data_IF_095944383832
#
_entry.id   IF_095944383832
#
_cell.length_a   1.000
_cell.length_b   1.000
_cell.length_c   1.000
_cell.angle_alpha   90.00
_cell.angle_beta   90.00
_cell.angle_gamma   90.00
#
_symmetry.space_group_name_H-M   'P 1'
#
loop_
_entity.id
_entity.type
_entity.pdbx_description
1 polymer ?
#
# COMPACT_ATOMS: atom_id res chain seq x y z
N UNK A 1 -23.12 -9.50 10.08
CA UNK A 1 -22.66 -9.10 8.39
C UNK A 1 -23.93 -8.42 8.06
N UNK A 2 -24.56 -9.98 7.62
CA UNK A 2 -26.00 -10.35 7.13
C UNK A 2 -27.16 -9.33 8.08
N UNK A 3 -26.83 -9.09 8.99
CA UNK A 3 -27.77 -8.38 9.43
C UNK A 3 -27.65 -7.23 9.83
N UNK A 4 -26.55 -6.95 9.99
CA UNK A 4 -26.13 -5.39 9.11
C UNK A 4 -26.69 -4.90 7.98
N UNK A 5 -26.23 -5.17 7.01
CA UNK A 5 -26.87 -4.82 5.72
C UNK A 5 -28.25 -4.38 5.62
N UNK A 6 -29.27 -5.33 6.92
CA UNK A 6 -30.64 -5.03 6.32
C UNK A 6 -30.84 -3.55 6.53
N UNK A 7 -30.15 -3.23 7.88
CA UNK A 7 -29.98 -1.88 8.68
C UNK A 7 -29.10 -0.92 8.18
N UNK A 8 -28.33 -1.18 6.94
CA UNK A 8 -27.38 -0.32 6.19
C UNK A 8 -28.54 1.22 5.48
N UNK A 9 -27.93 2.00 5.45
CA UNK A 9 -28.59 3.24 4.44
C UNK A 9 -27.65 2.83 3.17
N UNK A 10 -28.74 3.47 2.29
CA UNK A 10 -28.64 3.38 0.98
C UNK A 10 -27.03 4.10 0.75
N UNK A 11 -25.89 3.17 -0.45
CA UNK A 11 -24.46 3.74 -0.35
C UNK A 11 -23.91 4.21 0.97
N UNK A 12 -24.31 3.38 1.80
CA UNK A 12 -23.27 2.77 2.98
C UNK A 12 -22.89 1.25 2.80
N UNK A 13 -20.96 1.65 2.54
CA UNK A 13 -20.82 0.35 2.92
C UNK A 13 -19.75 0.05 3.69
N UNK A 14 -19.87 -1.08 4.69
CA UNK A 14 -19.07 -1.75 5.80
C UNK A 14 -18.10 -2.47 5.31
N UNK A 15 -16.55 -2.12 5.89
CA UNK A 15 -15.38 -3.20 5.78
C UNK A 15 -14.97 -3.49 6.80
N UNK A 16 -15.19 -4.93 6.98
CA UNK A 16 -14.56 -5.66 8.24
C UNK A 16 -13.26 -6.64 8.13
N UNK A 17 -12.18 -5.53 8.64
CA UNK A 17 -10.91 -6.48 8.42
C UNK A 17 -10.61 -7.57 8.90
N UNK A 18 -10.00 -8.70 9.02
CA UNK A 18 -9.60 -9.89 9.84
C UNK A 18 -8.54 -9.98 10.14
N UNK A 19 -7.81 -10.41 11.24
CA UNK A 19 -6.95 -10.57 11.62
C UNK A 19 -6.05 -11.79 11.30
N UNK A 20 -7.09 -12.18 10.28
CA UNK A 20 -6.61 -13.33 9.03
C UNK A 20 -6.41 -13.14 8.19
N UNK A 21 -6.66 -11.77 7.85
CA UNK A 21 -6.16 -11.50 6.24
C UNK A 21 -7.49 -11.21 4.96
N UNK A 22 -9.08 -12.07 6.02
CA UNK A 22 -10.07 -11.97 4.92
C UNK A 22 -10.59 -10.64 5.29
N UNK A 23 -11.46 -9.95 4.34
CA UNK A 23 -12.16 -8.59 4.17
C UNK A 23 -13.73 -9.39 3.96
N UNK A 24 -14.78 -8.95 5.03
CA UNK A 24 -15.99 -9.19 4.89
C UNK A 24 -16.60 -7.75 4.37
N UNK A 25 -17.35 -7.88 3.67
CA UNK A 25 -17.93 -6.57 3.33
C UNK A 25 -19.43 -6.71 3.32
N UNK A 26 -20.01 -5.42 3.70
CA UNK A 26 -21.57 -5.28 3.89
C UNK A 26 -22.20 -4.27 3.14
N UNK A 27 -22.95 -3.84 2.42
CA UNK A 27 -24.28 -2.89 1.86
C UNK A 27 -25.39 -3.31 2.20
N UNK A 28 -26.31 -2.35 1.89
CA UNK A 28 -27.84 -2.84 1.54
C UNK A 28 -28.23 -3.86 0.83
N UNK A 29 -27.37 -4.11 -0.03
CA UNK A 29 -27.69 -5.37 -1.20
C UNK A 29 -27.78 -6.86 0.29
N UNK A 30 -26.37 -6.73 0.47
CA UNK A 30 -26.08 -8.14 1.06
C UNK A 30 -24.86 -7.91 1.54
N UNK A 31 -24.49 -9.24 2.41
CA UNK A 31 -23.02 -9.72 2.85
C UNK A 31 -22.12 -10.67 2.21
N UNK A 32 -21.05 -10.18 1.68
CA UNK A 32 -19.85 -11.26 1.00
C UNK A 32 -18.77 -10.95 1.59
N UNK A 33 -17.57 -12.41 2.09
CA UNK A 33 -16.99 -11.75 1.63
C UNK A 33 -15.91 -11.61 0.71
N UNK A 34 -15.08 -10.71 0.84
CA UNK A 34 -14.32 -10.02 -1.08
C UNK A 34 -12.60 -10.97 -0.69
N UNK A 35 -13.14 -11.56 -2.64
CA UNK A 35 -12.26 -12.79 -2.90
C UNK A 35 -11.11 -11.61 -3.43
N UNK A 36 -9.78 -12.07 -3.37
CA UNK A 36 -8.57 -10.99 -4.00
C UNK A 36 -8.82 -11.48 -5.45
N UNK A 37 -9.66 -11.85 -6.22
CA UNK A 37 -9.71 -12.28 -7.28
C UNK A 37 -10.90 -11.29 -8.09
N UNK A 38 -12.11 -11.46 -7.93
CA UNK A 38 -13.54 -11.22 -8.28
C UNK A 38 -13.60 -9.70 -8.30
N UNK A 39 -13.42 -9.30 -6.53
CA UNK A 39 -13.49 -7.69 -6.37
C UNK A 39 -12.49 -6.72 -6.00
N UNK A 40 -11.38 -7.54 -5.94
CA UNK A 40 -9.88 -7.33 -5.88
C UNK A 40 -9.08 -6.58 -7.40
N UNK A 41 -8.68 -5.53 -7.72
CA UNK A 41 -7.94 -5.29 -8.70
C UNK A 41 -6.61 -5.53 -8.24
N UNK A 42 -5.66 -6.28 -9.50
CA UNK A 42 -4.08 -6.28 -8.99
C UNK A 42 -3.49 -5.15 -8.74
N UNK A 43 -2.60 -5.11 -7.78
CA UNK A 43 -2.48 -3.67 -6.99
C UNK A 43 -1.06 -3.15 -7.29
N UNK A 44 0.31 -4.03 -7.39
CA UNK A 44 1.48 -3.53 -8.56
C UNK A 44 1.96 -4.61 -8.94
N UNK A 45 2.37 -5.81 -7.57
CA UNK A 45 3.16 -6.85 -8.06
C UNK A 45 2.28 -8.15 -7.74
N UNK A 46 2.37 -8.93 -8.41
CA UNK A 46 1.67 -10.82 -7.92
C UNK A 46 1.16 -10.78 -6.74
N UNK A 47 -0.09 -11.55 -6.64
CA UNK A 47 -0.31 -12.09 -5.23
C UNK A 47 -0.72 -10.86 -4.34
N UNK A 48 -1.04 -9.59 -4.94
CA UNK A 48 -1.13 -8.46 -4.46
C UNK A 48 -2.48 -7.42 -4.64
N UNK A 49 -3.51 -7.01 -4.34
CA UNK A 49 -4.49 -6.79 -4.66
C UNK A 49 -4.98 -5.71 -3.85
N UNK A 50 -6.19 -4.70 -4.28
CA UNK A 50 -6.44 -3.27 -4.09
C UNK A 50 -7.76 -3.36 -4.29
N UNK A 51 -8.71 -2.92 -3.26
CA UNK A 51 -10.26 -2.14 -3.38
C UNK A 51 -10.07 -0.62 -3.35
N UNK A 52 -11.05 -0.61 -4.11
CA UNK A 52 -10.56 1.09 -4.40
C UNK A 52 -12.06 1.69 -3.44
N UNK A 53 -11.33 3.06 -2.32
CA UNK A 53 -12.80 3.41 -2.12
C UNK A 53 -12.88 4.65 -2.52
N UNK A 54 -11.76 5.24 -2.95
CA UNK A 54 -12.18 6.71 -3.78
C UNK A 54 -11.21 7.01 -4.66
N UNK A 55 -11.79 7.17 -6.13
CA UNK A 55 -11.96 6.99 -7.46
C UNK A 55 -11.81 5.27 -8.23
N UNK A 56 -11.82 5.39 -9.11
CA UNK A 56 -12.29 4.37 -10.00
C UNK A 56 -11.01 3.28 -10.81
N UNK A 57 -11.38 2.46 -11.32
CA UNK A 57 -10.56 1.88 -12.77
C UNK A 57 -10.51 2.60 -14.03
N UNK A 58 -11.43 3.67 -14.41
CA UNK A 58 -11.22 4.56 -15.38
C UNK A 58 -10.55 5.42 -15.54
N UNK A 59 -10.14 6.11 -14.31
CA UNK A 59 -9.21 6.73 -13.39
C UNK A 59 -7.36 6.44 -13.99
N UNK A 60 -7.67 5.14 -14.08
CA UNK A 60 -6.36 4.02 -14.59
C UNK A 60 -7.03 2.31 -14.74
N UNK A 61 -7.24 2.27 -15.48
CA UNK A 61 -7.23 0.30 -16.00
C UNK A 61 -6.22 -0.05 -15.30
N UNK A 62 -4.96 0.61 -16.11
CA UNK A 62 -3.60 -0.66 -15.61
C UNK A 62 -2.98 -0.73 -14.62
N UNK A 63 -3.55 0.29 -14.05
CA UNK A 63 -2.62 0.85 -12.50
C UNK A 63 -3.63 1.07 -10.95
N UNK A 64 -3.99 0.28 -10.83
CA UNK A 64 -4.10 -0.53 -9.18
C UNK A 64 -3.91 0.67 -8.12
N UNK A 65 -2.44 1.06 -8.10
CA UNK A 65 -1.69 1.75 -7.26
C UNK A 65 -2.09 3.38 -7.15
N UNK A 66 -3.60 3.76 -8.54
CA UNK A 66 -3.67 5.58 -8.69
C UNK A 66 -4.22 5.99 -7.55
N UNK A 67 -5.73 5.24 -7.10
CA UNK A 67 -6.50 5.32 -5.85
C UNK A 67 -6.10 6.41 -4.49
N UNK A 68 -7.03 7.06 -4.46
CA UNK A 68 -6.46 8.15 -3.51
C UNK A 68 -6.69 7.13 -2.15
N UNK A 69 -7.79 6.17 -2.12
CA UNK A 69 -7.78 5.64 -0.95
C UNK A 69 -8.07 4.03 -1.23
N UNK A 70 -7.12 3.63 -0.56
CA UNK A 70 -7.69 1.54 -1.13
C UNK A 70 -7.08 0.72 0.06
N UNK A 71 -8.01 0.15 0.48
CA UNK A 71 -7.87 -1.32 0.97
C UNK A 71 -7.08 -2.29 -0.19
N UNK A 72 -5.85 -2.28 0.90
CA UNK A 72 -4.92 -3.26 0.15
C UNK A 72 -4.38 -4.70 0.82
N UNK A 73 -4.48 -5.89 0.13
CA UNK A 73 -4.34 -6.95 0.46
C UNK A 73 -2.87 -7.66 0.05
N UNK A 74 -1.92 -7.64 1.10
CA UNK A 74 -0.26 -8.04 0.56
C UNK A 74 -0.35 -9.24 1.02
N UNK A 75 0.23 -10.22 0.02
CA UNK A 75 0.81 -11.66 -0.09
C UNK A 75 1.36 -12.29 1.40
N UNK A 76 1.12 -13.28 2.13
CA UNK A 76 2.29 -13.77 2.87
C UNK A 76 3.68 -13.80 2.29
N UNK A 77 4.63 -12.97 3.29
CA UNK A 77 6.17 -12.65 3.25
C UNK A 77 6.45 -12.35 2.14
N UNK A 78 5.54 -11.34 1.06
CA UNK A 78 6.27 -10.21 0.32
C UNK A 78 6.57 -9.56 0.27
N UNK A 79 6.73 -8.93 -0.29
CA UNK A 79 6.94 -7.09 -0.44
C UNK A 79 6.53 -6.31 -1.61
N UNK A 80 6.46 -5.08 -1.76
CA UNK A 80 6.23 -4.79 -3.11
C UNK A 80 7.31 -4.52 -3.60
N UNK A 81 7.29 -3.69 -5.31
CA UNK A 81 8.60 -4.00 -5.65
C UNK A 81 8.83 -2.06 -5.43
N UNK A 82 10.44 -1.99 -5.02
CA UNK A 82 10.69 -0.60 -4.81
C UNK A 82 10.23 0.47 -5.34
N UNK A 83 9.59 1.46 -4.97
CA UNK A 83 9.22 3.20 -5.67
C UNK A 83 9.00 3.82 -4.99
N UNK A 84 8.49 4.73 -5.63
CA UNK A 84 8.68 6.57 -5.18
C UNK A 84 7.27 6.49 -5.62
N UNK A 85 6.53 7.53 -5.22
CA UNK A 85 5.59 8.67 -5.21
C UNK A 85 5.57 9.84 -5.66
N UNK A 86 4.61 10.55 -6.42
CA UNK A 86 4.94 11.75 -6.88
C UNK A 86 4.17 12.87 -5.74
N UNK A 87 3.54 12.13 -4.90
CA UNK A 87 2.87 12.56 -3.99
C UNK A 87 3.02 11.85 -2.43
N UNK A 88 2.50 12.74 -1.49
CA UNK A 88 2.67 11.88 -0.12
C UNK A 88 1.41 10.35 -0.21
N UNK A 89 2.41 9.75 0.46
CA UNK A 89 1.68 8.28 0.85
C UNK A 89 1.77 7.57 2.52
N UNK A 90 0.45 7.70 2.56
CA UNK A 90 0.61 6.77 4.14
C UNK A 90 -0.53 5.39 4.16
N UNK A 91 0.43 4.69 5.05
CA UNK A 91 0.04 3.28 4.89
C UNK A 91 -0.58 2.83 6.09
N UNK A 92 -1.61 2.60 6.61
CA UNK A 92 -1.91 1.89 7.61
C UNK A 92 -1.76 0.49 7.70
N UNK A 93 -0.93 -0.22 8.41
CA UNK A 93 -0.81 -1.88 8.90
C UNK A 93 -1.67 -2.34 9.41
N UNK A 94 -2.39 -3.47 9.48
CA UNK A 94 -3.57 -4.58 10.30
C UNK A 94 -2.58 -5.48 10.69
N UNK A 95 -1.38 -5.66 10.16
CA UNK A 95 -0.77 -6.68 10.56
C UNK A 95 1.14 -6.25 11.06
N UNK A 96 1.60 -7.55 11.23
CA UNK A 96 3.22 -7.51 11.23
C UNK A 96 3.54 -6.52 9.51
N UNK A 97 3.88 -5.75 9.75
CA UNK A 97 4.68 -5.17 8.78
C UNK A 97 6.46 -5.13 8.52
N UNK A 98 7.18 -4.47 7.80
CA UNK A 98 8.21 -3.55 7.91
C UNK A 98 7.92 -2.50 6.41
N UNK A 99 8.68 -1.74 6.69
CA UNK A 99 9.01 -0.57 5.57
C UNK A 99 10.44 -0.49 5.16
N UNK A 100 11.06 -0.55 4.11
CA UNK A 100 12.36 -0.09 3.91
C UNK A 100 12.20 1.36 3.13
N UNK A 101 12.91 1.80 3.40
CA UNK A 101 13.43 3.39 3.21
C UNK A 101 14.60 3.78 2.45
N UNK A 102 14.64 4.78 1.55
CA UNK A 102 16.26 4.88 1.55
C UNK A 102 16.31 6.17 2.32
N UNK A 103 17.57 6.06 3.36
CA UNK A 103 17.87 7.21 4.41
C UNK A 103 19.04 8.36 3.42
N UNK A 104 18.82 8.84 2.35
CA UNK A 104 19.49 10.09 1.82
C UNK A 104 20.97 10.44 2.76
N UNK A 105 20.32 10.79 3.52
CA UNK A 105 21.43 11.52 4.73
C UNK A 105 22.63 10.73 5.47
N UNK A 106 22.10 9.55 5.43
CA UNK A 106 23.12 8.22 5.91
C UNK A 106 23.34 7.21 4.14
N UNK A 107 22.82 7.29 3.45
CA UNK A 107 23.49 6.82 2.30
C UNK A 107 22.92 5.81 2.42
N UNK A 108 22.31 5.03 3.05
CA UNK A 108 21.38 3.39 2.95
C UNK A 108 20.48 3.24 3.16
N UNK A 109 19.90 2.08 3.33
CA UNK A 109 18.41 1.36 3.06
C UNK A 109 18.19 1.37 5.15
N UNK A 110 17.25 1.73 5.39
CA UNK A 110 16.75 1.83 6.79
C UNK A 110 15.32 0.88 6.72
N UNK A 111 15.14 -0.32 7.75
CA UNK A 111 14.08 -0.80 7.73
C UNK A 111 13.20 -0.51 9.03
N UNK A 112 11.67 0.03 8.46
CA UNK A 112 10.99 0.06 9.75
C UNK A 112 10.04 -1.06 10.01
N UNK A 113 9.92 -1.53 11.48
CA UNK A 113 9.26 -2.64 11.99
C UNK A 113 8.18 -1.63 12.16
N UNK A 114 6.78 -2.37 11.64
CA UNK A 114 5.39 -1.99 12.06
C UNK A 114 4.35 -3.17 12.45
N UNK A 115 3.67 -2.81 13.76
CA UNK A 115 3.27 -3.48 14.22
C UNK A 115 1.71 -3.38 13.91
N UNK A 116 0.92 -4.56 14.34
CA UNK A 116 -0.73 -4.32 14.04
C UNK A 116 -1.22 -2.39 14.64
N UNK A 117 -1.68 -1.65 14.00
CA UNK A 117 -2.69 -0.57 14.22
C UNK A 117 -1.53 0.57 13.56
N UNK A 118 -0.48 0.31 13.79
CA UNK A 118 0.78 1.28 12.87
C UNK A 118 0.47 1.68 11.98
N UNK A 119 0.73 2.86 11.37
CA UNK A 119 0.79 4.34 10.58
C UNK A 119 2.15 4.49 10.29
N UNK A 120 2.58 4.35 8.54
CA UNK A 120 3.56 5.26 8.39
C UNK A 120 3.30 5.88 7.47
N UNK A 121 3.78 7.40 7.60
CA UNK A 121 3.84 8.20 5.99
C UNK A 121 4.70 8.81 5.51
N UNK A 122 4.70 8.74 4.19
CA UNK A 122 6.26 8.93 3.37
C UNK A 122 6.16 9.96 2.88
N UNK A 123 7.15 11.01 2.64
CA UNK A 123 7.26 11.86 1.90
C UNK A 123 7.03 11.62 0.56
N UNK A 124 6.53 12.78 -0.17
CA UNK A 124 6.57 12.60 -1.89
C UNK A 124 8.20 12.07 -2.07
N UNK A 125 7.83 11.33 -3.37
CA UNK A 125 9.47 10.57 -3.75
C UNK A 125 10.36 10.30 -3.04
N UNK A 126 10.04 10.09 -1.71
CA UNK A 126 10.78 9.28 -0.67
C UNK A 126 10.51 7.87 -1.43
N UNK A 127 12.14 7.43 -1.84
CA UNK A 127 12.21 5.32 -2.17
C UNK A 127 11.97 4.59 -1.14
N UNK A 128 10.73 3.99 -1.30
CA UNK A 128 10.07 3.14 -0.59
C UNK A 128 9.80 1.19 -0.75
N UNK A 129 9.53 0.28 0.40
CA UNK A 129 8.63 -0.29 -0.16
C UNK A 129 8.59 -1.24 1.08
N UNK A 130 6.90 -1.29 1.11
CA UNK A 130 6.19 -2.03 2.12
C UNK A 130 6.29 -3.46 1.70
N UNK A 131 6.19 -4.39 3.16
CA UNK A 131 6.32 -5.42 3.32
C UNK A 131 5.60 -6.53 4.22
N UNK A 132 4.90 -7.67 3.90
CA UNK A 132 4.30 -8.37 5.18
C UNK A 132 4.97 -9.34 5.44
N UNK A 133 5.56 -9.42 6.64
CA UNK A 133 6.40 -10.43 7.32
C UNK A 133 5.69 -11.31 8.30
N UNK A 134 4.32 -11.58 7.71
CA UNK A 134 3.59 -12.61 8.34
C UNK A 134 3.63 -13.50 7.38
N UNK A 135 3.24 -14.72 8.21
CA UNK A 135 2.79 -16.02 6.65
C UNK A 135 1.48 -15.87 6.58
N UNK A 136 0.58 -15.14 6.33
CA UNK A 136 -1.06 -14.52 6.36
C UNK A 136 -0.68 -13.34 5.84
N UNK A 137 -1.80 -13.30 4.24
CA UNK A 137 -2.84 -12.12 3.92
C UNK A 137 -2.36 -10.71 4.79
N UNK A 138 -2.12 -10.07 4.62
CA UNK A 138 -2.18 -8.94 5.16
C UNK A 138 -3.01 -7.66 4.67
N UNK A 139 -3.75 -6.77 5.56
CA UNK A 139 -4.79 -5.95 5.17
C UNK A 139 -4.10 -4.94 5.60
N UNK A 140 -4.42 -4.00 4.49
CA UNK A 140 -3.50 -2.40 4.70
C UNK A 140 -4.36 -1.67 4.28
N UNK A 141 -4.65 -0.23 4.77
CA UNK A 141 -5.28 1.07 4.32
C UNK A 141 -4.21 1.79 3.59
N UNK A 142 -4.55 2.01 2.20
CA UNK A 142 -3.11 2.84 1.35
C UNK A 142 -3.99 4.28 1.02
N UNK A 143 -3.36 5.87 1.31
CA UNK A 143 -3.83 6.45 1.30
C UNK A 143 -3.09 7.28 0.23
N UNK A 144 -3.03 8.50 -0.50
CA UNK A 144 -2.61 8.78 -1.10
C UNK A 144 -2.89 10.24 -1.55
N UNK A 145 -1.92 11.19 -1.42
CA UNK A 145 -2.67 12.60 -1.57
C UNK A 145 -2.10 13.54 -3.08
N UNK A 146 -1.32 12.95 -3.84
CA UNK A 146 -1.19 13.29 -5.17
C UNK A 146 -2.41 13.46 -5.88
N UNK A 147 -4.14 13.62 -5.66
CA UNK A 147 -4.86 14.24 -6.26
C UNK A 147 -4.39 14.86 -7.67
N UNK A 148 -4.80 14.38 -8.76
CA UNK A 148 -4.41 15.18 -10.02
C UNK A 148 -2.94 15.23 -10.45
N UNK A 149 -1.98 14.64 -9.83
CA UNK A 149 -0.93 14.11 -10.41
C UNK A 149 -0.58 13.28 -11.79
N UNK A 150 -0.32 13.71 -12.55
CA UNK A 150 -0.22 12.81 -13.80
C UNK A 150 0.22 11.35 -14.00
N UNK A 151 -0.41 10.63 -14.04
CA UNK A 151 -0.68 8.77 -14.46
C UNK A 151 0.74 8.48 -14.21
N UNK A 152 1.48 8.99 -15.24
CA UNK A 152 3.10 8.60 -14.95
C UNK A 152 3.59 8.50 -13.64
N UNK A 153 3.75 9.64 -13.28
CA UNK A 153 4.59 9.87 -12.14
C UNK A 153 4.12 9.43 -10.76
N UNK A 154 3.13 8.56 -10.58
CA UNK A 154 2.54 7.93 -9.46
C UNK A 154 3.11 6.77 -8.67
N UNK A 155 4.02 5.71 -9.60
CA UNK A 155 4.77 5.14 -9.09
C UNK A 155 5.64 4.91 -9.77
N UNK A 156 7.27 5.73 -9.58
CA UNK A 156 7.84 5.06 -10.15
C UNK A 156 9.10 3.95 -9.59
N UNK A 157 9.10 3.23 -10.81
CA UNK A 157 9.93 2.08 -10.31
C UNK A 157 11.62 2.04 -10.22
N UNK A 158 12.72 1.06 -10.36
CA UNK A 158 13.97 1.71 -10.50
C UNK A 158 14.24 1.84 -11.82
N UNK A 159 13.31 0.79 -12.97
CA UNK A 159 14.27 0.68 -14.19
C UNK A 159 13.08 2.05 -15.08
N UNK A 160 12.12 2.48 -14.30
CA UNK A 160 11.73 3.80 -14.70
C UNK A 160 12.23 5.03 -14.29
N UNK A 161 13.21 5.16 -12.93
CA UNK A 161 13.86 5.82 -13.06
C UNK A 161 14.85 6.28 -13.93
N UNK A 162 15.53 4.93 -14.43
CA UNK A 162 16.73 4.75 -15.19
C UNK A 162 16.35 5.08 -16.56
N UNK A 163 14.85 5.15 -17.10
CA UNK A 163 14.35 5.55 -17.87
C UNK A 163 14.76 6.97 -18.19
N UNK A 164 13.95 7.38 -17.09
CA UNK A 164 13.55 9.31 -17.33
C UNK A 164 14.97 10.18 -17.19
N UNK A 165 16.02 9.48 -16.72
CA UNK A 165 17.16 9.89 -16.54
C UNK A 165 18.49 9.89 -17.59
N UNK A 166 18.03 8.85 -18.28
CA UNK A 166 18.70 9.15 -19.79
C UNK A 166 17.50 9.75 -20.38
N UNK A 167 16.47 10.00 -20.91
CA UNK A 167 15.72 10.64 -21.54
C UNK A 167 16.05 12.44 -21.41
N UNK A 168 15.99 12.85 -19.80
CA UNK A 168 16.41 14.37 -19.63
C UNK A 168 17.98 14.42 -20.06
N UNK A 169 18.82 13.75 -20.30
CA UNK A 169 20.51 13.56 -20.53
C UNK A 169 20.47 14.11 -21.71
N UNK A 170 19.15 13.34 -23.07
CA UNK A 170 19.31 13.56 -24.11
C UNK A 170 18.44 15.39 -24.73
N UNK A 171 17.47 15.62 -23.80
CA UNK A 171 17.34 17.06 -23.59
C UNK A 171 17.75 18.05 -23.15
N UNK A 172 18.90 18.78 -23.75
CA UNK A 172 19.42 19.82 -23.29
C UNK A 172 18.70 21.32 -23.32
N UNK A 173 19.10 22.27 -22.06
CA UNK A 173 17.78 23.06 -21.41
C UNK A 173 16.96 23.73 -22.44
N UNK A 174 15.63 23.44 -22.85
CA UNK A 174 14.77 24.59 -23.07
C UNK A 174 14.13 25.02 -22.07
N UNK A 175 14.62 26.28 -21.79
CA UNK A 175 14.38 27.20 -20.53
C UNK A 175 12.61 27.06 -20.70
N UNK A 176 11.96 26.52 -20.23
CA UNK A 176 10.44 26.78 -20.09
C UNK A 176 9.85 27.89 -19.05
N UNK A 177 9.77 28.86 -20.05
CA UNK A 177 9.15 29.85 -19.18
C UNK A 177 7.52 29.20 -18.80
N UNK A 178 7.66 29.41 -17.09
CA UNK A 178 6.12 29.52 -16.43
C UNK A 178 5.73 28.44 -16.62
N UNK A 179 5.50 27.44 -15.23
CA UNK A 179 4.40 26.87 -14.53
C UNK A 179 4.93 26.15 -13.27
N UNK A 180 4.86 26.09 -12.09
CA UNK A 180 5.24 25.71 -10.70
C UNK A 180 6.22 24.50 -10.92
N UNK A 181 7.48 25.35 -10.15
CA UNK A 181 8.38 24.73 -9.59
C UNK A 181 8.47 23.05 -9.02
N UNK A 182 8.31 22.07 -10.14
CA UNK A 182 8.71 20.70 -9.68
C UNK A 182 10.36 20.88 -9.63
N UNK A 183 10.25 20.45 -8.23
CA UNK A 183 11.93 20.65 -7.87
C UNK A 183 12.41 19.25 -8.89
N UNK A 184 13.18 19.51 -9.75
CA UNK A 184 13.69 18.42 -10.35
C UNK A 184 14.52 17.75 -9.51
N UNK A 185 13.59 16.37 -9.67
CA UNK A 185 14.01 15.12 -9.24
C UNK A 185 15.17 14.84 -9.85
N UNK A 186 16.01 14.69 -9.02
CA UNK A 186 17.32 13.75 -10.28
C UNK A 186 16.93 12.01 -10.16
N UNK A 187 16.63 11.48 -11.36
CA UNK A 187 16.27 10.69 -11.70
C UNK A 187 17.42 9.33 -11.61
N UNK A 188 18.35 9.45 -11.77
CA UNK A 188 19.52 9.06 -11.76
C UNK A 188 19.83 8.89 -10.10
N UNK A 189 19.69 9.26 -9.05
CA UNK A 189 20.12 8.81 -7.90
C UNK A 189 18.53 9.12 -7.12
N UNK A 190 17.54 8.79 -7.56
CA UNK A 190 16.28 8.08 -7.53
C UNK A 190 16.39 6.09 -8.22
N UNK A 191 16.54 6.11 -9.16
CA UNK A 191 17.07 5.11 -9.91
C UNK A 191 18.09 4.21 -8.57
N UNK A 192 19.32 4.45 -8.41
CA UNK A 192 20.03 4.16 -7.59
C UNK A 192 19.37 3.70 -5.72
N UNK A 193 19.05 4.71 -5.36
CA UNK A 193 18.43 4.10 -4.04
C UNK A 193 17.50 3.23 -4.29
N UNK A 194 16.06 2.63 -5.00
CA UNK A 194 15.47 1.93 -4.76
C UNK A 194 16.16 0.54 -5.46
N UNK A 195 16.85 0.84 -6.35
CA UNK A 195 17.79 -0.42 -6.43
C UNK A 195 18.75 -0.67 -4.87
N UNK A 196 19.16 -0.13 -4.33
CA UNK A 196 19.19 -0.37 -3.37
C UNK A 196 18.57 -1.10 -2.20
N UNK A 197 17.23 -0.48 -2.56
CA UNK A 197 16.48 -1.41 -1.52
C UNK A 197 16.13 -2.70 -1.91
N UNK A 198 16.10 -3.02 -3.24
CA UNK A 198 15.96 -4.36 -3.96
C UNK A 198 17.13 -5.00 -3.89
N UNK A 199 18.01 -4.63 -4.01
CA UNK A 199 19.20 -5.16 -3.39
C UNK A 199 19.51 -5.97 -1.99
N UNK A 200 18.94 -5.03 -0.74
CA UNK A 200 18.72 -5.11 0.30
C UNK A 200 17.44 -6.11 0.48
N UNK A 201 16.78 -6.26 -0.04
CA UNK A 201 14.97 -6.96 -0.02
C UNK A 201 15.66 -8.72 -0.27
N UNK A 202 16.09 -8.65 -1.62
CA UNK A 202 16.70 -9.85 -2.40
C UNK A 202 17.90 -10.37 -1.41
N UNK A 203 18.72 -9.87 -0.56
CA UNK A 203 19.77 -10.56 0.29
C UNK A 203 19.53 -10.86 1.51
N UNK A 204 18.58 -9.87 2.41
CA UNK A 204 18.10 -10.41 3.39
C UNK A 204 16.61 -10.59 3.52
N UNK A 205 15.62 -10.65 2.50
CA UNK A 205 14.61 -11.24 2.73
C UNK A 205 13.42 -9.83 3.26
N UNK A 206 12.15 -10.32 3.37
CA UNK A 206 11.27 -9.25 4.22
C UNK A 206 11.00 -9.49 5.44
N UNK A 207 12.43 -10.47 5.92
CA UNK A 207 12.46 -10.67 7.32
C UNK A 207 11.34 -11.54 7.78
N UNK A 208 10.86 -12.20 9.01
CA UNK A 208 10.22 -12.66 9.84
C UNK A 208 9.54 -12.54 10.70
N UNK A 209 8.48 -12.47 10.84
CA UNK A 209 7.90 -12.33 12.84
C UNK A 209 8.36 -13.16 13.26
N UNK A 210 8.74 -12.55 14.80
CA UNK A 210 9.03 -13.27 16.06
C UNK A 210 8.19 -14.65 16.39
N UNK A 211 8.23 -15.23 17.69
CA UNK A 211 7.66 -15.67 17.99
C UNK A 211 6.52 -14.96 19.04
N UNK A 212 7.16 -13.55 19.77
CA UNK A 212 6.50 -12.75 20.35
C UNK A 212 5.34 -12.14 19.56
N UNK A 213 5.42 -11.67 18.45
CA UNK A 213 4.70 -11.45 17.44
C UNK A 213 3.45 -12.41 16.91
N UNK A 214 3.97 -13.64 17.01
CA UNK A 214 2.88 -14.39 16.26
C UNK A 214 2.07 -14.88 17.38
N UNK A 215 2.55 -14.78 18.59
CA UNK A 215 1.72 -14.94 19.78
C UNK A 215 0.59 -13.81 20.18
N UNK A 216 1.14 -12.69 19.73
CA UNK A 216 0.22 -11.09 19.82
C UNK A 216 -0.61 -11.37 18.65
N UNK A 217 -0.70 -12.06 17.58
CA UNK A 217 -1.17 -12.46 16.39
C UNK A 217 -2.64 -13.30 16.79
N UNK A 218 -1.90 -14.32 17.12
CA UNK A 218 -2.67 -15.48 18.20
C UNK A 218 -3.91 -14.62 18.95
N UNK A 219 -3.28 -14.04 19.88
CA UNK A 219 -4.72 -13.26 21.13
C UNK A 219 -4.89 -12.35 20.40
N UNK A 220 -4.89 -11.43 19.49
CA UNK A 220 -5.63 -10.70 18.48
C UNK A 220 -6.72 -11.10 18.07
N UNK A 221 -6.37 -12.28 16.95
CA UNK A 221 -7.72 -13.49 16.42
C UNK A 221 -8.11 -14.13 17.29
N UNK A 222 -7.80 -14.47 18.72
CA UNK A 222 -8.75 -14.64 19.95
C UNK A 222 -9.97 -13.44 19.94
N UNK A 223 -9.24 -12.54 20.32
CA UNK A 223 -9.79 -11.33 20.53
C UNK A 223 -11.07 -10.80 19.92
N UNK A 224 -10.57 -10.75 18.63
CA UNK A 224 -11.56 -10.79 17.07
C UNK A 224 -12.68 -11.70 17.05
N UNK A 225 -12.11 -12.53 17.61
CA UNK A 225 -13.51 -13.95 17.52
C UNK A 225 -15.12 -13.75 18.57
N UNK A 226 -13.78 -13.13 19.39
CA UNK A 226 -14.84 -13.20 21.03
C UNK A 226 -15.77 -11.73 20.91
N UNK A 227 -15.01 -10.84 19.88
CA UNK A 227 -16.30 -9.91 20.04
C UNK A 227 -17.31 -9.74 18.91
N UNK A 228 -17.53 -10.73 18.45
CA UNK A 228 -18.55 -11.38 17.67
C UNK A 228 -19.07 -10.46 16.29
N UNK A 229 -19.75 -10.35 15.69
CA UNK A 229 -20.63 -9.71 14.69
C UNK A 229 -20.55 -8.66 15.20
N UNK A 230 -20.36 -7.13 14.18
CA UNK A 230 -21.00 -6.04 14.52
C UNK A 230 -23.02 -6.03 14.49
N UNK A 231 -23.40 -6.33 15.17
CA UNK A 231 -24.82 -6.62 15.59
C UNK A 231 -25.04 -7.16 16.76
N UNK A 232 -24.56 -6.77 17.99
CA UNK A 232 -25.85 -6.62 18.95
C UNK A 232 -26.43 -5.40 19.45
N UNK A 233 -26.86 -4.33 18.72
CA UNK A 233 -27.52 -3.15 19.77
C UNK A 233 -28.36 -4.20 20.10
N UNK A 234 -28.10 -3.58 21.84
CA UNK A 234 -29.00 -3.57 22.99
C UNK A 234 -30.31 -2.97 22.54
N UNK A 235 -31.51 -3.68 22.78
CA UNK A 235 -32.80 -2.78 22.43
C UNK A 235 -33.08 -2.24 23.10
#
# INVERSE_FOLDING_TARGET
MEQLSRSLPFGVEVFRLGADGRVLFADREGARELGPREEFLPFIDDGQFAHYLVGDAETSPERPSNATFKLGVVGPRSAFTPHAHGGEHVVLSLGHASCGLYDAARGQVTEIRLVPGAMIRIPEMMPHSFANRGGRPLNILAANTGFGIDHEDYAITAAEAERRATEDVVREPRRAVGTVSRVATDFGLLAAALRDIERVQRVEGVGTTTVRERLAAGLRRAASALEGPLGRGTR
#
